data_IF_302712558662
#
_entry.id   IF_302712558662
#
_cell.length_a   1.000
_cell.length_b   1.000
_cell.length_c   1.000
_cell.angle_alpha   90.00
_cell.angle_beta   90.00
_cell.angle_gamma   90.00
#
_symmetry.space_group_name_H-M   'P 1'
#
loop_
_entity.id
_entity.type
_entity.pdbx_description
1 polymer ?
#
# COMPACT_ATOMS: atom_id res chain seq x y z
N UNK A 1 18.42 6.86 5.35
CA UNK A 1 17.32 7.61 5.26
C UNK A 1 16.77 6.81 6.54
N UNK A 2 15.71 8.00 6.76
CA UNK A 2 14.51 7.30 8.03
C UNK A 2 13.49 6.50 7.36
N UNK A 3 12.99 5.89 8.27
CA UNK A 3 11.37 5.49 7.41
C UNK A 3 10.32 6.44 7.49
N UNK A 4 10.92 7.49 8.21
CA UNK A 4 9.96 8.59 8.49
C UNK A 4 10.09 9.47 7.35
N UNK A 5 11.70 10.07 6.67
CA UNK A 5 12.07 10.56 6.04
C UNK A 5 11.41 10.08 4.49
N UNK A 6 11.44 8.48 4.48
CA UNK A 6 11.49 7.75 3.15
C UNK A 6 9.73 7.85 2.78
N UNK A 7 9.03 7.60 4.11
CA UNK A 7 7.72 7.71 3.95
C UNK A 7 7.03 8.81 3.63
N UNK A 8 7.23 10.09 3.98
CA UNK A 8 7.36 11.57 4.11
C UNK A 8 7.28 11.34 1.92
N UNK A 9 8.36 11.42 1.77
CA UNK A 9 8.48 11.33 0.44
C UNK A 9 7.75 10.45 -0.29
N UNK A 10 7.60 9.21 -0.35
CA UNK A 10 6.52 8.64 -1.08
C UNK A 10 4.87 8.44 -1.23
N UNK A 11 4.27 9.21 -0.05
CA UNK A 11 2.77 9.45 0.13
C UNK A 11 2.44 10.81 -0.61
N UNK A 12 3.47 11.93 -0.85
CA UNK A 12 2.57 12.75 -1.68
C UNK A 12 2.76 12.31 -3.20
N UNK A 13 3.44 11.40 -3.39
CA UNK A 13 3.51 10.25 -4.64
C UNK A 13 2.17 9.84 -5.16
N UNK A 14 1.69 9.07 -3.80
CA UNK A 14 0.60 8.17 -4.08
C UNK A 14 -0.66 8.63 -3.94
N UNK A 15 -0.64 9.71 -3.32
CA UNK A 15 -1.89 10.86 -3.43
C UNK A 15 -1.84 11.29 -4.62
N UNK A 16 -1.08 11.84 -5.46
CA UNK A 16 -0.81 12.47 -6.64
C UNK A 16 -1.26 10.94 -7.50
N UNK A 17 -0.42 10.35 -7.61
CA UNK A 17 -1.02 8.92 -8.90
C UNK A 17 -2.82 8.09 -8.66
N UNK A 18 -2.69 8.34 -7.27
CA UNK A 18 -4.68 8.31 -6.98
C UNK A 18 -5.09 9.42 -8.08
N UNK A 19 -4.82 10.49 -8.14
CA UNK A 19 -5.77 11.65 -9.06
C UNK A 19 -6.05 10.69 -10.84
N UNK A 20 -4.83 10.06 -11.00
CA UNK A 20 -4.43 9.61 -12.19
C UNK A 20 -5.10 7.99 -12.45
N UNK A 21 -4.90 7.25 -11.94
CA UNK A 21 -5.61 6.01 -11.01
C UNK A 21 -7.06 6.13 -11.10
N UNK A 22 -7.73 6.76 -11.60
CA UNK A 22 -9.60 6.34 -11.03
C UNK A 22 -10.21 5.40 -11.22
N UNK A 23 -11.22 5.17 -10.24
CA UNK A 23 -11.64 3.64 -10.16
C UNK A 23 -12.88 4.00 -11.88
N UNK A 24 -12.26 2.86 -12.57
CA UNK A 24 -13.26 2.84 -13.96
C UNK A 24 -14.83 2.44 -13.23
N UNK A 25 -15.16 3.50 -14.16
CA UNK A 25 -16.51 3.31 -14.05
C UNK A 25 -17.89 2.48 -14.29
N UNK A 26 -18.22 2.00 -13.09
CA UNK A 26 -19.19 0.50 -13.58
C UNK A 26 -20.35 1.54 -14.73
N UNK A 27 -20.22 0.51 -15.72
CA UNK A 27 -21.67 1.22 -16.89
C UNK A 27 -22.71 0.12 -16.55
N UNK A 28 -22.97 -0.43 -15.44
CA UNK A 28 -23.61 -1.72 -15.02
C UNK A 28 -24.84 -1.04 -14.44
N UNK A 29 -25.22 0.28 -14.29
CA UNK A 29 -26.70 0.85 -13.44
C UNK A 29 -26.62 0.75 -12.14
N UNK A 30 -26.76 -0.75 -11.58
CA UNK A 30 -26.77 -1.20 -10.31
C UNK A 30 -25.53 -2.02 -10.05
N UNK A 31 -24.12 -1.69 -10.02
CA UNK A 31 -23.12 -2.62 -9.20
C UNK A 31 -23.55 -3.09 -7.94
N UNK A 32 -23.74 -4.26 -7.74
CA UNK A 32 -23.46 -5.29 -6.53
C UNK A 32 -22.30 -5.73 -6.26
N UNK A 33 -21.38 -5.25 -7.62
CA UNK A 33 -20.17 -5.78 -7.61
C UNK A 33 -19.28 -4.59 -6.72
N UNK A 34 -19.00 -4.92 -5.95
CA UNK A 34 -17.96 -4.66 -4.97
C UNK A 34 -16.67 -3.99 -5.25
N UNK A 35 -16.70 -3.65 -6.37
CA UNK A 35 -15.57 -3.23 -7.51
C UNK A 35 -14.87 -1.67 -6.49
N UNK A 36 -15.73 -0.50 -6.00
CA UNK A 36 -15.22 0.68 -5.28
C UNK A 36 -13.99 -0.28 -4.44
N UNK A 37 -14.81 -1.36 -3.47
CA UNK A 37 -14.01 -2.27 -2.11
C UNK A 37 -12.41 -2.61 -2.88
N UNK A 38 -12.52 -3.39 -3.95
CA UNK A 38 -11.59 -4.29 -4.79
C UNK A 38 -10.93 -3.67 -5.40
N UNK A 39 -11.30 -2.32 -5.62
CA UNK A 39 -9.78 -0.98 -5.94
C UNK A 39 -9.42 -0.04 -4.92
N UNK A 40 -10.12 -0.32 -3.89
CA UNK A 40 -9.48 0.74 -2.65
C UNK A 40 -8.17 -0.39 -2.05
N UNK A 41 -9.13 -1.94 -1.91
CA UNK A 41 -8.08 -3.34 -1.52
C UNK A 41 -6.64 -2.94 -2.49
N UNK A 42 -7.15 -2.98 -3.46
CA UNK A 42 -5.73 -3.07 -4.40
C UNK A 42 -4.96 -1.86 -4.16
N UNK A 43 -5.32 -0.27 -4.01
CA UNK A 43 -4.55 0.44 -4.08
C UNK A 43 -3.77 0.13 -3.03
N UNK A 44 -4.45 -0.35 -2.06
CA UNK A 44 -3.72 -0.36 -0.23
C UNK A 44 -2.60 -1.15 -0.03
N UNK A 45 -2.81 -2.11 -0.67
CA UNK A 45 -1.65 -3.63 -1.37
C UNK A 45 -0.68 -2.83 -2.33
N UNK A 46 -0.82 -1.97 -3.27
CA UNK A 46 0.05 -1.68 -3.56
C UNK A 46 1.33 -0.68 -3.35
N UNK A 47 0.21 0.10 -2.50
CA UNK A 47 1.52 1.03 -1.52
C UNK A 47 2.13 0.29 -0.48
N UNK A 48 1.73 -0.62 0.17
CA UNK A 48 2.34 -1.19 0.96
C UNK A 48 3.24 -1.92 0.14
N UNK A 49 3.16 -2.57 -0.83
CA UNK A 49 4.02 -3.40 -1.61
C UNK A 49 5.39 -2.51 -2.04
N UNK A 50 5.20 -1.09 -2.54
CA UNK A 50 5.85 -0.32 -2.86
C UNK A 50 6.50 0.71 -1.64
N UNK A 51 6.01 0.12 -0.42
CA UNK A 51 6.72 0.83 0.88
C UNK A 51 7.92 0.13 0.96
N UNK A 52 7.63 -1.34 1.13
CA UNK A 52 8.39 -2.32 1.64
C UNK A 52 9.39 -2.96 0.82
N UNK A 53 9.40 -2.51 -0.71
CA UNK A 53 10.11 -2.54 -1.72
C UNK A 53 10.97 -1.58 -1.39
N UNK A 54 10.69 -0.29 -1.37
CA UNK A 54 11.64 1.20 -1.18
C UNK A 54 12.41 1.07 0.27
N UNK A 55 12.28 0.05 1.38
CA UNK A 55 12.88 0.49 2.25
C UNK A 55 13.96 -0.42 2.43
N UNK A 56 15.00 -0.09 3.32
CA UNK A 56 16.29 -1.09 3.17
C UNK A 56 15.63 -2.71 3.75
N UNK A 57 16.32 -3.49 3.07
CA UNK A 57 16.11 -4.99 3.46
C UNK A 57 17.13 -5.50 4.35
N UNK A 58 17.91 -4.77 4.45
CA UNK A 58 19.39 -5.06 5.76
C UNK A 58 18.95 -4.36 6.74
N UNK A 59 18.36 -3.58 6.76
CA UNK A 59 17.93 -3.04 8.48
C UNK A 59 16.38 -4.04 8.61
N UNK A 60 15.37 -4.38 7.52
CA UNK A 60 14.29 -4.78 8.14
C UNK A 60 13.99 -6.12 7.81
N UNK A 61 14.69 -6.77 6.87
CA UNK A 61 14.53 -8.35 6.32
C UNK A 61 13.60 -8.96 7.01
N UNK A 62 13.95 -8.82 8.70
CA UNK A 62 12.99 -10.01 9.30
C UNK A 62 11.74 -9.32 9.48
N UNK A 63 11.65 -7.88 9.45
CA UNK A 63 10.03 -7.36 9.89
C UNK A 63 9.55 -7.54 8.38
N UNK A 64 10.22 -7.46 7.14
CA UNK A 64 9.79 -7.95 6.07
C UNK A 64 9.79 -9.37 5.70
N UNK A 65 9.94 -9.99 6.17
CA UNK A 65 9.52 -11.65 5.68
C UNK A 65 8.61 -12.17 6.56
N UNK A 66 8.08 -11.13 8.10
CA UNK A 66 7.36 -12.05 8.46
C UNK A 66 5.91 -11.42 8.11
N UNK A 67 5.89 -9.99 7.31
CA UNK A 67 5.08 -9.36 6.91
C UNK A 67 4.67 -10.22 5.30
N UNK A 68 5.83 -10.33 4.53
CA UNK A 68 5.34 -12.03 3.78
C UNK A 68 4.84 -12.70 3.79
N UNK A 69 4.76 -13.39 5.18
CA UNK A 69 4.49 -14.63 5.51
C UNK A 69 3.13 -14.20 6.28
N UNK A 70 2.65 -13.12 6.34
CA UNK A 70 0.96 -13.10 6.64
C UNK A 70 0.14 -13.49 6.06
N UNK A 71 -1.16 -14.17 6.18
CA UNK A 71 -1.88 -13.86 5.04
C UNK A 71 -3.63 -13.79 6.36
N UNK A 72 -4.64 -13.09 5.90
CA UNK A 72 -4.03 -11.99 5.32
C UNK A 72 -2.87 -10.14 5.33
N UNK A 73 -2.56 -9.85 4.13
CA UNK A 73 -0.85 -8.87 4.59
C UNK A 73 -1.14 -7.94 5.62
N UNK A 74 -0.25 -7.18 6.46
CA UNK A 74 -0.64 -6.36 6.60
C UNK A 74 -0.94 -5.25 6.22
N UNK A 75 -1.91 -4.13 7.10
CA UNK A 75 -1.70 -2.70 6.61
C UNK A 75 -0.46 -1.88 6.62
N UNK A 76 -0.87 -0.68 5.64
CA UNK A 76 0.00 -0.36 5.11
C UNK A 76 0.83 0.34 6.68
N UNK A 77 -0.39 1.23 7.73
CA UNK A 77 0.44 1.37 8.60
C UNK A 77 0.86 1.11 9.72
N UNK A 78 0.23 -0.48 9.88
CA UNK A 78 1.32 -1.44 11.00
C UNK A 78 2.79 -1.77 10.47
N UNK A 79 2.87 -1.76 9.04
CA UNK A 79 4.15 -1.94 8.63
C UNK A 79 4.77 -0.83 8.71
N UNK A 80 4.27 0.60 8.77
CA UNK A 80 5.06 1.39 8.85
C UNK A 80 5.53 1.58 10.39
N UNK A 81 4.34 1.60 11.20
CA UNK A 81 4.88 1.08 12.91
C UNK A 81 5.68 0.27 13.45
N UNK A 82 5.98 -1.41 12.82
CA UNK A 82 6.63 -2.32 12.86
C UNK A 82 7.93 -1.83 12.71
N UNK A 83 8.38 -0.54 11.24
CA UNK A 83 9.38 -0.28 11.14
C UNK A 83 10.28 1.06 11.56
N UNK A 84 9.54 1.81 12.72
CA UNK A 84 9.45 3.09 13.06
C UNK A 84 10.82 2.56 14.05
#
# INVERSE_FOLDING_TARGET
MSVVDYFGKIQPLWDEFATYDRLPACRCGFCLCDLGEQFQQKQDNDRLHEFLCGINKEKFGAIWSSFLSQDPPPTLDRAYHAML
#
